data_IF_237869626656
#
_entry.id   IF_237869626656
#
_cell.length_a   1.000
_cell.length_b   1.000
_cell.length_c   1.000
_cell.angle_alpha   90.00
_cell.angle_beta   90.00
_cell.angle_gamma   90.00
#
_symmetry.space_group_name_H-M   'P 1'
#
loop_
_entity.id
_entity.type
_entity.pdbx_description
1 polymer ?
#
# COMPACT_ATOMS: atom_id res chain seq x y z
N UNK A 1 18.76 -2.61 -20.67
CA UNK A 1 19.60 -2.83 -19.60
C UNK A 1 18.39 -2.65 -18.25
N UNK A 2 18.63 -4.36 -17.58
CA UNK A 2 17.55 -4.47 -16.23
C UNK A 2 18.21 -3.20 -15.19
N UNK A 3 17.47 -2.20 -15.09
CA UNK A 3 17.54 -1.38 -14.12
C UNK A 3 17.55 -2.14 -12.71
N UNK A 4 19.12 -2.20 -12.47
CA UNK A 4 19.22 -2.84 -10.54
C UNK A 4 18.72 -1.80 -9.79
N UNK A 5 17.46 -1.94 -8.92
CA UNK A 5 17.07 -1.12 -8.19
C UNK A 5 18.26 -0.81 -6.95
N UNK A 6 18.68 0.42 -6.55
CA UNK A 6 19.34 0.71 -5.68
C UNK A 6 19.31 -0.12 -4.09
N UNK A 7 20.16 -0.65 -4.01
CA UNK A 7 19.88 -1.39 -2.71
C UNK A 7 19.35 -0.82 -1.32
N UNK A 8 19.12 0.66 -1.19
CA UNK A 8 18.84 1.31 -0.38
C UNK A 8 17.61 1.06 0.39
N UNK A 9 17.97 0.88 1.89
CA UNK A 9 16.77 -0.06 3.03
C UNK A 9 15.99 1.17 3.50
N UNK A 10 14.71 1.05 3.87
CA UNK A 10 13.97 2.18 4.62
C UNK A 10 14.62 2.28 5.65
N UNK A 11 15.00 2.88 6.37
CA UNK A 11 14.86 3.34 8.08
C UNK A 11 13.69 2.41 8.95
N UNK A 12 12.61 2.32 8.20
CA UNK A 12 11.82 1.41 9.41
C UNK A 12 11.70 0.11 8.98
N UNK A 13 12.70 -0.63 8.14
CA UNK A 13 12.68 -1.94 8.01
C UNK A 13 13.54 -2.37 8.82
N UNK A 14 14.45 -1.49 9.12
CA UNK A 14 15.46 -2.02 9.89
C UNK A 14 15.68 -2.79 11.38
N UNK A 15 15.89 -3.76 11.25
CA UNK A 15 15.80 -4.03 13.30
C UNK A 15 16.89 -3.31 14.35
N UNK A 16 17.87 -2.68 13.66
CA UNK A 16 18.86 -1.79 15.15
C UNK A 16 17.67 -0.53 15.01
N UNK A 17 16.54 0.45 14.65
CA UNK A 17 15.64 1.08 14.58
C UNK A 17 15.01 0.76 16.14
N UNK A 18 15.11 1.60 16.84
CA UNK A 18 14.17 1.70 17.98
C UNK A 18 12.81 1.37 17.64
N UNK A 19 11.65 0.55 17.93
CA UNK A 19 10.42 0.53 17.81
C UNK A 19 9.60 1.66 18.14
N UNK A 20 10.34 2.77 19.25
CA UNK A 20 8.87 3.77 19.66
C UNK A 20 8.94 4.72 18.15
N UNK A 21 10.50 4.74 17.48
CA UNK A 21 10.88 5.80 16.41
C UNK A 21 10.36 5.36 15.04
N UNK A 22 9.91 3.94 14.73
CA UNK A 22 9.13 3.44 14.62
C UNK A 22 7.75 3.90 14.16
N UNK A 23 7.11 3.91 15.52
CA UNK A 23 5.90 4.22 15.72
C UNK A 23 5.44 5.34 15.65
N UNK A 24 6.35 6.46 16.00
CA UNK A 24 6.19 7.85 15.40
C UNK A 24 6.18 8.35 14.26
N UNK A 25 7.13 7.66 13.45
CA UNK A 25 7.26 7.74 11.63
C UNK A 25 5.95 6.73 11.35
N UNK A 26 5.44 6.15 11.80
CA UNK A 26 4.03 5.67 11.00
C UNK A 26 3.20 6.63 11.33
N UNK A 27 3.09 6.87 12.81
CA UNK A 27 1.87 8.10 12.99
C UNK A 27 1.88 9.27 12.18
N UNK A 28 3.40 9.31 11.63
CA UNK A 28 3.53 10.80 10.83
C UNK A 28 3.09 10.58 8.91
N UNK A 29 3.07 9.42 8.48
CA UNK A 29 2.77 9.02 7.34
C UNK A 29 1.43 9.60 7.33
N UNK A 30 0.24 8.71 8.23
CA UNK A 30 -1.22 9.37 8.27
C UNK A 30 -1.39 11.13 7.78
N UNK A 31 -1.21 11.82 7.92
CA UNK A 31 -1.70 13.30 7.82
C UNK A 31 -0.90 13.47 6.24
N UNK A 32 -0.03 12.66 5.69
CA UNK A 32 0.02 12.73 4.37
C UNK A 32 -0.99 11.91 3.36
N UNK A 33 -0.91 11.50 3.78
CA UNK A 33 -2.17 10.03 2.95
C UNK A 33 -3.29 10.81 2.74
N UNK A 34 -4.13 11.25 4.46
CA UNK A 34 -5.01 12.30 3.94
C UNK A 34 -4.97 13.76 3.16
N UNK A 35 -3.54 14.27 3.12
CA UNK A 35 -4.03 15.13 2.71
C UNK A 35 -3.52 15.25 1.41
N UNK A 36 -3.52 13.57 0.49
CA UNK A 36 -3.69 13.71 -0.48
C UNK A 36 -4.92 13.19 -1.42
N UNK A 37 -5.86 12.72 -0.09
CA UNK A 37 -6.95 12.18 -0.05
C UNK A 37 -6.53 10.97 -0.48
N UNK A 38 -5.78 9.85 -0.13
CA UNK A 38 -5.83 8.52 -0.62
C UNK A 38 -6.56 7.83 -0.48
N UNK A 39 -7.36 7.56 0.82
CA UNK A 39 -8.39 6.49 1.49
C UNK A 39 -9.12 6.77 0.13
N UNK A 40 -10.21 8.31 -0.07
CA UNK A 40 -10.91 8.44 -0.86
C UNK A 40 -10.57 7.60 -2.48
N UNK A 41 -9.34 7.63 -3.16
CA UNK A 41 -8.67 7.92 -4.42
C UNK A 41 -8.69 6.10 -4.13
N UNK A 42 -8.71 5.65 -2.77
CA UNK A 42 -8.86 4.08 -3.18
C UNK A 42 -10.21 3.58 -3.25
N UNK A 43 -11.47 4.13 -2.27
CA UNK A 43 -12.56 4.55 -2.66
C UNK A 43 -12.89 4.05 -4.05
N UNK A 44 -13.12 5.18 -4.72
CA UNK A 44 -13.12 5.65 -6.10
C UNK A 44 -12.67 4.21 -6.92
N UNK A 45 -11.66 4.17 -7.17
CA UNK A 45 -10.69 3.10 -7.72
C UNK A 45 -11.11 1.57 -7.31
N UNK A 46 -11.29 0.99 -6.10
CA UNK A 46 -11.77 -0.14 -5.55
C UNK A 46 -13.31 0.04 -6.01
N UNK A 47 -14.10 0.75 -6.42
CA UNK A 47 -15.68 0.56 -6.84
C UNK A 47 -15.65 0.59 -8.15
N UNK A 48 -14.89 1.14 -8.88
CA UNK A 48 -14.53 0.75 -10.38
C UNK A 48 -14.30 -0.48 -10.52
N UNK A 49 -13.17 -0.90 -10.16
CA UNK A 49 -12.30 -2.13 -10.89
C UNK A 49 -13.74 -3.27 -10.02
N UNK A 50 -14.39 -3.15 -9.05
CA UNK A 50 -14.93 -4.76 -8.51
C UNK A 50 -16.29 -4.42 -9.24
N UNK A 51 -16.43 -3.43 -10.13
CA UNK A 51 -17.86 -3.64 -11.29
C UNK A 51 -17.18 -4.93 -12.46
N UNK A 52 -15.89 -4.85 -12.51
CA UNK A 52 -15.49 -6.03 -13.61
C UNK A 52 -14.75 -7.34 -12.83
N UNK A 53 -15.12 -7.55 -11.57
CA UNK A 53 -14.83 -8.44 -10.95
C UNK A 53 -15.67 -9.62 -10.17
N UNK A 54 -16.47 -10.73 -10.19
CA UNK A 54 -17.00 -11.74 -9.93
C UNK A 54 -16.97 -12.04 -8.04
N UNK A 55 -15.95 -11.65 -8.08
CA UNK A 55 -15.85 -12.22 -6.51
C UNK A 55 -16.27 -11.31 -5.43
N UNK A 56 -16.34 -10.99 -4.23
CA UNK A 56 -16.83 -10.60 -3.29
C UNK A 56 -15.53 -10.82 -1.99
N UNK A 57 -14.98 -11.89 -2.59
CA UNK A 57 -13.58 -12.22 -1.56
C UNK A 57 -12.14 -11.75 -2.16
N UNK A 58 -11.77 -10.77 -1.21
CA UNK A 58 -10.43 -9.96 -1.29
C UNK A 58 -9.55 -10.37 -0.72
N UNK A 59 -7.90 -10.05 -0.64
CA UNK A 59 -7.20 -10.06 0.10
C UNK A 59 -6.34 -9.07 -0.03
N UNK A 60 -5.56 -8.58 1.04
CA UNK A 60 -5.07 -7.00 1.08
C UNK A 60 -3.62 -7.94 1.24
N UNK A 61 -2.62 -7.38 0.38
CA UNK A 61 -1.01 -7.43 0.17
C UNK A 61 0.16 -6.96 0.94
N UNK A 62 0.20 -6.76 2.07
CA UNK A 62 1.26 -5.91 2.69
C UNK A 62 0.10 -4.67 3.51
N UNK A 63 -0.66 -5.03 4.36
CA UNK A 63 -2.14 -4.47 4.62
C UNK A 63 -1.17 -3.55 6.03
N UNK A 64 -0.08 -3.68 6.17
CA UNK A 64 0.35 -2.71 7.54
C UNK A 64 -0.59 -2.99 8.75
N UNK A 65 -1.35 -1.15 9.27
CA UNK A 65 -2.39 -1.25 10.44
C UNK A 65 -3.70 -2.04 10.03
N UNK A 66 -4.20 -2.58 8.40
CA UNK A 66 -5.60 -2.30 7.88
C UNK A 66 -6.05 -1.30 7.74
N UNK A 67 -6.03 0.14 8.07
CA UNK A 67 -7.43 0.90 8.27
C UNK A 67 -7.69 1.73 6.70
N UNK A 68 -6.64 1.64 5.70
CA UNK A 68 -7.21 2.05 4.57
C UNK A 68 -8.11 0.84 3.98
N UNK A 69 -8.03 -0.63 4.50
CA UNK A 69 -9.07 -1.33 4.21
C UNK A 69 -10.54 -1.53 5.02
N UNK A 70 -10.02 -1.22 6.30
CA UNK A 70 -10.95 -0.79 6.92
C UNK A 70 -11.93 0.56 6.72
N UNK A 71 -11.20 1.51 6.17
CA UNK A 71 -11.98 2.48 5.83
C UNK A 71 -13.42 2.59 4.34
N UNK A 72 -13.22 1.20 4.01
CA UNK A 72 -14.55 0.43 3.06
C UNK A 72 -15.63 0.56 3.47
N UNK A 73 -15.54 -0.24 5.18
CA UNK A 73 -16.31 -0.47 6.00
C UNK A 73 -17.15 0.22 6.59
N UNK A 74 -16.10 2.02 6.55
CA UNK A 74 -16.31 2.74 7.59
C UNK A 74 -17.37 3.63 6.57
N UNK A 75 -18.32 4.16 7.14
CA UNK A 75 -19.39 5.71 6.34
C UNK A 75 -19.60 5.31 5.07
N UNK A 76 -19.76 4.19 4.44
CA UNK A 76 -20.17 3.52 3.12
C UNK A 76 -21.72 3.30 2.31
N UNK A 77 -22.14 3.61 3.80
CA UNK A 77 -23.98 2.84 4.06
C UNK A 77 -23.88 1.94 3.15
N UNK A 78 -23.63 0.49 3.40
CA UNK A 78 -23.51 -1.09 3.57
C UNK A 78 -22.94 -0.89 2.08
N UNK A 79 -22.41 0.09 1.40
CA UNK A 79 -22.28 -0.36 0.13
C UNK A 79 -21.80 -1.16 -0.39
N UNK A 80 -20.57 -1.94 0.44
CA UNK A 80 -19.07 -2.80 0.78
C UNK A 80 -19.52 -4.31 1.44
N UNK A 81 -21.11 -4.40 2.01
CA UNK A 81 -21.14 -5.02 3.10
C UNK A 81 -21.49 -6.39 3.05
N UNK A 82 -21.39 -6.73 1.49
CA UNK A 82 -21.60 -8.43 0.91
C UNK A 82 -19.84 -8.65 0.41
N UNK A 83 -19.04 -7.21 0.93
CA UNK A 83 -17.40 -7.96 0.35
C UNK A 83 -16.47 -8.52 1.66
N UNK A 84 -16.00 -9.45 1.22
CA UNK A 84 -14.81 -9.90 2.42
C UNK A 84 -13.66 -9.80 2.31
N UNK A 85 -12.67 -9.09 3.06
CA UNK A 85 -11.47 -8.53 2.77
C UNK A 85 -10.32 -9.82 3.91
N UNK A 86 -9.45 -10.12 3.48
CA UNK A 86 -8.24 -10.72 4.45
C UNK A 86 -6.97 -9.96 4.31
N UNK A 87 -6.79 -9.77 5.67
CA UNK A 87 -5.75 -8.98 5.85
C UNK A 87 -4.31 -9.46 5.68
N UNK A 88 -3.55 -9.60 5.55
CA UNK A 88 -1.82 -10.00 4.62
C UNK A 88 -0.54 -9.27 5.42
N UNK A 89 0.82 -9.69 5.90
CA UNK A 89 1.56 -8.63 6.03
C UNK A 89 2.47 -9.62 6.00
N UNK A 90 4.25 -9.12 5.73
CA UNK A 90 5.01 -9.82 5.89
C UNK A 90 5.49 -9.76 7.61
N UNK A 91 5.15 -8.54 8.21
CA UNK A 91 5.27 -8.05 9.37
C UNK A 91 3.36 -7.90 10.19
N UNK A 92 2.75 -9.14 10.19
CA UNK A 92 1.74 -8.28 10.53
C UNK A 92 1.57 -8.13 11.80
N UNK A 93 0.69 -7.04 12.12
CA UNK A 93 0.55 -6.42 13.33
C UNK A 93 -0.72 -6.75 13.51
N UNK A 94 -0.68 -8.23 14.66
CA UNK A 94 -1.91 -9.35 14.60
C UNK A 94 -2.92 -8.92 16.11
N UNK A 95 -2.20 -7.60 17.23
CA UNK A 95 -3.66 -7.01 17.78
C UNK A 95 -4.59 -5.81 17.23
N UNK A 96 -3.64 -5.55 16.10
CA UNK A 96 -4.46 -4.42 15.27
C UNK A 96 -5.52 -4.70 14.47
N UNK A 97 -4.90 -5.68 13.72
CA UNK A 97 -6.15 -6.92 12.65
C UNK A 97 -6.96 -7.90 13.76
N UNK A 98 -6.98 -8.16 14.60
CA UNK A 98 -8.07 -8.94 15.70
C UNK A 98 -8.79 -7.68 16.44
N UNK A 99 -8.68 -6.28 16.06
CA UNK A 99 -9.27 -5.36 17.13
C UNK A 99 -10.24 -4.90 15.59
N UNK A 100 -9.73 -4.76 14.59
CA UNK A 100 -10.22 -4.51 13.24
C UNK A 100 -11.09 -5.73 12.62
N UNK A 101 -11.10 -7.03 13.29
CA UNK A 101 -11.88 -8.34 12.83
C UNK A 101 -12.78 -8.00 14.02
N UNK A 102 -12.66 -7.57 15.18
CA UNK A 102 -13.61 -7.48 16.01
C UNK A 102 -15.08 -6.04 15.74
N UNK A 103 -14.48 -5.63 15.11
CA UNK A 103 -15.24 -4.48 14.24
C UNK A 103 -16.01 -4.53 13.31
N UNK A 104 -15.73 -5.64 12.08
CA UNK A 104 -15.79 -5.66 10.86
C UNK A 104 -15.79 -7.41 11.06
N UNK A 105 -17.10 -8.10 12.12
CA UNK A 105 -16.45 -9.55 11.92
C UNK A 105 -16.98 -10.06 10.34
N UNK A 106 -18.14 -9.64 9.96
CA UNK A 106 -18.41 -10.07 8.48
C UNK A 106 -18.03 -9.89 7.58
N UNK A 107 -17.22 -8.72 7.40
CA UNK A 107 -16.63 -8.32 6.60
C UNK A 107 -14.94 -8.53 6.18
N UNK A 108 -13.84 -8.52 7.84
CA UNK A 108 -12.44 -8.68 7.89
C UNK A 108 -12.06 -10.04 8.49
N UNK A 109 -11.04 -11.04 8.19
CA UNK A 109 -10.28 -11.78 8.61
C UNK A 109 -9.09 -11.34 8.34
N UNK A 110 -8.06 -12.23 8.77
CA UNK A 110 -6.75 -11.86 8.46
C UNK A 110 -5.84 -13.06 8.65
N UNK A 111 -4.15 -13.13 8.30
CA UNK A 111 -3.66 -14.34 8.39
C UNK A 111 -2.43 -13.57 9.65
N UNK A 112 -2.11 -14.63 10.67
CA UNK A 112 -1.30 -14.43 11.76
C UNK A 112 0.08 -14.67 11.20
N UNK A 113 0.51 -15.33 10.50
CA UNK A 113 1.45 -15.22 9.98
C UNK A 113 2.28 -14.93 9.09
N UNK A 114 3.61 -14.81 8.78
CA UNK A 114 3.89 -14.13 7.79
C UNK A 114 3.73 -14.39 6.40
N UNK A 115 3.27 -13.59 5.84
CA UNK A 115 2.71 -13.51 4.01
C UNK A 115 3.94 -12.65 3.77
N UNK A 116 4.66 -12.98 2.08
CA UNK A 116 5.47 -12.75 1.37
C UNK A 116 4.69 -12.50 0.48
N UNK A 117 4.62 -11.53 -0.36
CA UNK A 117 4.19 -11.09 -1.67
C UNK A 117 4.53 -12.06 -2.51
N UNK A 118 5.63 -12.48 -2.88
CA UNK A 118 6.52 -12.90 -4.08
C UNK A 118 6.21 -14.48 -4.20
N UNK A 119 5.56 -15.16 -2.92
CA UNK A 119 6.01 -16.94 -2.65
C UNK A 119 4.50 -16.80 -2.06
N UNK A 120 3.56 -16.35 -1.98
CA UNK A 120 2.11 -16.60 -1.09
C UNK A 120 1.07 -16.46 -1.87
N UNK A 121 0.98 -17.79 -2.98
CA UNK A 121 0.20 -17.98 -3.90
C UNK A 121 -1.05 -18.33 -3.51
N UNK A 122 -1.18 -19.21 -2.28
CA UNK A 122 -2.51 -20.12 -1.59
C UNK A 122 -3.16 -18.83 -1.50
N UNK A 123 -2.88 -17.72 -0.63
CA UNK A 123 -3.74 -16.86 0.19
C UNK A 123 -4.49 -15.81 -0.42
N UNK A 124 -4.48 -15.44 -2.13
CA UNK A 124 -4.77 -14.91 -2.80
C UNK A 124 -5.53 -15.93 -4.20
N UNK A 125 -5.60 -17.05 -4.39
CA UNK A 125 -5.76 -17.80 -5.15
C UNK A 125 -7.15 -17.88 -5.27
N UNK A 126 -7.83 -17.23 -6.39
CA UNK A 126 -9.17 -17.48 -7.20
C UNK A 126 -9.78 -15.85 -6.07
N UNK A 127 -9.04 -15.11 -6.17
CA UNK A 127 -9.62 -13.83 -5.41
C UNK A 127 -9.05 -12.93 -6.03
N UNK A 128 -9.82 -11.30 -5.16
CA UNK A 128 -9.42 -10.51 -5.93
C UNK A 128 -7.95 -10.05 -4.97
N UNK A 129 -7.04 -9.15 -5.24
CA UNK A 129 -5.93 -9.15 -4.47
C UNK A 129 -5.70 -7.52 -4.93
N UNK A 130 -5.39 -6.67 -3.23
CA UNK A 130 -5.01 -5.39 -2.85
C UNK A 130 -3.41 -5.19 -2.69
N UNK A 131 -2.98 -4.25 -3.08
CA UNK A 131 -1.69 -4.11 -2.98
C UNK A 131 -1.24 -2.64 -2.52
N UNK A 132 -1.61 -1.57 -1.41
CA UNK A 132 -1.74 -0.22 -1.14
C UNK A 132 -0.64 0.09 -0.59
N UNK A 133 0.25 1.03 -1.56
CA UNK A 133 1.52 1.36 -0.98
C UNK A 133 2.90 0.38 -0.69
N UNK A 134 2.70 -1.35 -1.57
CA UNK A 134 3.84 -2.06 -1.37
C UNK A 134 4.22 -2.64 -2.15
N UNK A 135 4.10 -1.99 -3.43
CA UNK A 135 4.71 -2.62 -4.18
C UNK A 135 6.16 -2.00 -4.80
N UNK A 136 6.41 -1.38 -4.76
CA UNK A 136 7.51 -0.31 -4.57
C UNK A 136 8.74 -0.89 -3.85
N UNK A 137 8.18 -2.01 -2.51
CA UNK A 137 9.10 -2.45 -1.65
C UNK A 137 10.13 -3.61 -2.43
N UNK A 138 8.91 -3.97 -3.48
CA UNK A 138 9.76 -5.47 -4.07
C UNK A 138 10.88 -5.06 -4.87
N UNK A 139 11.74 -6.03 -5.11
CA UNK A 139 12.86 -5.85 -6.08
C UNK A 139 12.17 -6.37 -7.47
N UNK A 140 13.41 -5.82 -8.33
CA UNK A 140 12.71 -5.75 -9.59
C UNK A 140 12.31 -7.40 -9.91
N UNK A 141 13.20 -8.77 -9.32
CA UNK A 141 12.83 -10.19 -9.34
C UNK A 141 11.49 -10.34 -8.43
N UNK A 142 11.25 -9.64 -7.66
CA UNK A 142 9.98 -10.45 -6.51
C UNK A 142 9.17 -9.54 -7.92
N UNK A 143 9.24 -7.96 -7.92
CA UNK A 143 7.99 -7.69 -8.53
C UNK A 143 7.48 -8.35 -9.82
N UNK A 144 8.26 -8.72 -10.92
CA UNK A 144 7.97 -9.23 -11.66
C UNK A 144 7.41 -11.15 -11.70
N UNK A 145 8.02 -11.60 -10.29
CA UNK A 145 7.65 -13.15 -10.06
C UNK A 145 6.11 -12.37 -9.27
N UNK A 146 5.41 -11.70 -8.67
CA UNK A 146 4.40 -11.05 -8.08
C UNK A 146 3.49 -11.04 -8.93
N UNK A 147 3.70 -10.32 -10.44
CA UNK A 147 2.95 -10.11 -11.41
C UNK A 147 2.56 -10.93 -12.31
N UNK A 148 4.01 -12.10 -12.29
CA UNK A 148 3.39 -13.57 -13.16
C UNK A 148 2.28 -14.04 -12.21
N UNK A 149 2.34 -13.83 -10.77
CA UNK A 149 1.75 -15.12 -9.81
C UNK A 149 0.23 -14.02 -10.26
N UNK A 150 0.18 -12.77 -9.54
CA UNK A 150 -1.20 -12.51 -9.65
C UNK A 150 -1.36 -12.41 -10.71
N UNK A 151 -1.03 -12.21 -12.00
CA UNK A 151 -1.71 -12.83 -13.34
C UNK A 151 -2.70 -14.04 -14.01
N UNK A 152 -1.25 -15.18 -12.80
CA UNK A 152 -2.08 -16.64 -12.94
C UNK A 152 -2.97 -17.14 -12.23
N UNK A 153 -2.76 -16.80 -10.85
CA UNK A 153 -3.83 -16.79 -9.58
C UNK A 153 -4.97 -16.33 -9.18
N UNK A 154 -5.21 -15.17 -9.49
CA UNK A 154 -6.42 -13.99 -9.07
C UNK A 154 -7.04 -14.21 -10.26
N UNK A 155 -8.09 -13.52 -9.44
CA UNK A 155 -9.55 -13.08 -10.05
C UNK A 155 -8.95 -11.68 -10.99
N UNK A 156 -8.19 -11.06 -10.33
CA UNK A 156 -7.81 -9.63 -10.34
C UNK A 156 -7.06 -8.63 -9.69
N UNK A 157 -6.53 -7.58 -9.76
CA UNK A 157 -5.46 -6.92 -8.58
C UNK A 157 -6.35 -5.79 -8.87
N UNK A 158 -5.79 -4.77 -7.59
CA UNK A 158 -5.76 -3.44 -7.60
C UNK A 158 -4.59 -2.98 -7.01
N UNK A 159 -3.48 -2.49 -7.85
CA UNK A 159 -1.63 -1.80 -7.15
C UNK A 159 -2.74 -0.41 -7.10
N UNK A 160 -1.94 -0.17 -6.16
CA UNK A 160 -2.20 1.59 -5.98
C UNK A 160 -1.03 2.12 -4.95
N UNK A 161 0.14 3.26 -5.59
CA UNK A 161 1.37 3.92 -5.46
C UNK A 161 1.36 5.37 -5.03
N UNK A 162 1.53 5.66 -3.85
CA UNK A 162 1.32 7.13 -3.54
C UNK A 162 2.73 7.67 -4.41
N UNK A 163 3.57 7.25 -4.56
CA UNK A 163 4.70 8.03 -5.45
C UNK A 163 5.23 7.24 -6.80
N UNK A 164 5.95 8.08 -7.35
CA UNK A 164 6.33 7.57 -8.55
C UNK A 164 7.34 8.56 -9.24
N UNK A 165 8.49 7.67 -10.24
CA UNK A 165 9.64 8.74 -10.58
C UNK A 165 9.18 10.24 -11.34
N UNK A 166 8.25 10.78 -10.93
CA UNK A 166 8.24 11.75 -11.58
C UNK A 166 9.03 13.23 -10.87
N UNK A 167 9.41 14.47 -11.61
CA UNK A 167 10.23 15.23 -10.97
C UNK A 167 9.25 15.75 -10.06
N UNK A 168 8.14 15.98 -10.38
CA UNK A 168 6.96 17.12 -9.33
C UNK A 168 7.09 15.85 -8.46
N UNK A 169 7.28 14.61 -7.93
CA UNK A 169 7.32 14.20 -6.88
C UNK A 169 8.32 14.17 -5.96
N UNK A 170 9.56 14.57 -6.62
CA UNK A 170 11.12 14.99 -6.25
C UNK A 170 10.69 16.43 -5.79
N UNK A 171 10.33 17.24 -6.27
CA UNK A 171 10.03 18.68 -5.34
C UNK A 171 9.32 18.52 -3.85
N UNK A 172 7.93 17.40 -3.95
CA UNK A 172 7.61 17.26 -3.02
C UNK A 172 8.32 16.49 -1.50
N UNK A 173 9.15 15.50 -2.24
CA UNK A 173 9.98 15.39 -1.22
C UNK A 173 10.51 16.27 0.18
N UNK A 174 11.07 17.18 0.15
CA UNK A 174 11.28 18.25 1.29
C UNK A 174 10.50 18.53 1.58
N UNK A 175 9.07 18.34 1.23
CA UNK A 175 7.94 19.15 2.33
C UNK A 175 7.63 18.00 3.25
N UNK A 176 7.66 16.43 2.93
CA UNK A 176 7.76 15.60 4.02
C UNK A 176 8.46 15.79 5.17
N UNK A 177 10.04 16.49 5.05
CA UNK A 177 10.33 16.46 6.66
C UNK A 177 9.36 17.81 7.38
N UNK A 178 9.05 18.44 6.87
CA UNK A 178 7.96 19.46 7.71
C UNK A 178 7.09 18.82 7.61
N UNK A 179 6.15 18.22 7.07
CA UNK A 179 4.86 16.97 7.55
C UNK A 179 5.36 16.20 9.30
N UNK A 180 6.56 15.65 8.89
CA UNK A 180 6.63 15.53 10.51
C UNK A 180 6.95 16.05 11.38
N UNK A 181 7.25 17.40 11.03
CA UNK A 181 8.00 18.43 12.50
C UNK A 181 6.34 18.68 12.82
N UNK A 182 5.36 19.16 11.36
CA UNK A 182 3.71 19.31 12.12
C UNK A 182 3.45 18.25 12.83
N UNK A 183 3.89 16.96 12.30
CA UNK A 183 2.48 15.71 12.55
C UNK A 183 2.55 15.97 14.45
N UNK A 184 3.77 16.09 15.24
CA UNK A 184 3.19 15.95 17.08
C UNK A 184 1.70 16.58 17.37
N UNK A 185 1.72 17.85 16.95
CA UNK A 185 0.48 18.97 16.86
C UNK A 185 -0.84 18.54 16.28
N UNK A 186 -0.60 17.61 15.10
CA UNK A 186 -1.97 16.67 14.78
C UNK A 186 -2.60 15.77 15.35
N UNK A 187 -2.00 15.06 15.63
CA UNK A 187 -1.93 13.62 16.13
C UNK A 187 -2.52 13.72 17.69
N UNK A 188 -3.60 12.99 18.02
CA UNK A 188 -4.23 12.97 19.21
C UNK A 188 -4.65 11.55 19.25
N UNK A 189 -3.99 11.85 21.27
CA UNK A 189 -3.80 12.22 22.33
C UNK A 189 -1.92 13.24 22.24
N UNK A 190 -1.74 14.52 22.39
CA UNK A 190 -0.47 14.70 22.19
C UNK A 190 0.62 13.96 22.76
N UNK A 191 1.95 13.54 22.49
CA UNK A 191 2.42 12.48 22.99
C UNK A 191 3.74 13.23 23.02
N UNK A 192 4.54 14.10 24.64
CA UNK A 192 5.35 14.70 24.83
C UNK A 192 6.45 14.24 23.79
N UNK A 193 6.94 12.54 23.88
CA UNK A 193 7.72 12.16 23.03
C UNK A 193 8.36 12.26 21.68
N UNK A 194 6.72 12.35 20.77
CA UNK A 194 6.82 12.61 19.51
C UNK A 194 7.07 14.31 19.33
N UNK A 195 6.60 14.80 20.13
CA UNK A 195 7.00 16.62 19.71
C UNK A 195 8.84 16.85 19.99
N UNK A 196 9.18 15.86 20.90
CA UNK A 196 11.04 15.95 21.37
C UNK A 196 11.52 15.25 20.18
N UNK A 197 11.00 14.34 19.73
CA UNK A 197 12.11 13.46 18.26
C UNK A 197 11.26 14.49 16.94
N UNK A 198 10.32 14.86 17.17
CA UNK A 198 9.93 15.46 15.75
C UNK A 198 10.59 17.22 15.67
N UNK A 199 10.40 17.71 16.77
CA UNK A 199 11.10 19.49 16.74
C UNK A 199 12.28 19.88 17.49
N UNK A 200 12.66 18.82 18.60
CA UNK A 200 13.96 19.44 19.58
C UNK A 200 14.57 18.35 18.90
N UNK A 201 14.73 17.32 18.88
CA UNK A 201 15.52 16.45 18.37
C UNK A 201 15.34 16.19 16.70
N UNK A 202 15.26 16.63 15.75
CA UNK A 202 14.47 16.13 14.62
C UNK A 202 15.14 14.96 14.01
N UNK A 203 14.68 13.99 14.65
CA UNK A 203 15.28 12.57 14.27
C UNK A 203 14.58 12.00 13.83
N UNK A 204 13.14 12.06 14.04
CA UNK A 204 12.22 11.69 12.83
C UNK A 204 11.62 12.28 11.58
N UNK A 205 12.15 13.74 11.22
CA UNK A 205 12.00 14.43 10.05
C UNK A 205 13.07 13.93 9.42
N UNK A 206 13.88 13.84 9.63
CA UNK A 206 15.26 12.90 8.68
C UNK A 206 15.01 11.58 8.73
N UNK A 207 14.62 10.64 9.45
CA UNK A 207 14.02 9.42 9.12
C UNK A 207 12.82 9.40 8.04
N UNK A 208 11.80 10.47 7.84
CA UNK A 208 11.11 10.16 7.09
C UNK A 208 11.12 10.77 5.57
N UNK A 209 12.14 11.16 5.68
CA UNK A 209 12.61 12.91 4.59
C UNK A 209 13.78 11.60 3.94
N UNK A 210 14.58 10.81 4.79
CA UNK A 210 15.31 9.22 4.35
C UNK A 210 14.73 8.32 3.02
N UNK A 211 13.46 7.69 4.48
CA UNK A 211 12.51 6.58 4.03
C UNK A 211 12.06 7.25 2.60
N UNK A 212 11.26 8.45 2.48
CA UNK A 212 10.32 8.76 1.33
C UNK A 212 11.50 8.73 0.24
N UNK A 213 12.41 9.52 -0.07
CA UNK A 213 13.97 9.35 -0.67
C UNK A 213 14.40 8.05 -1.28
N UNK A 214 13.94 7.30 -0.04
CA UNK A 214 14.05 5.79 -0.89
C UNK A 214 12.83 5.09 -1.66
N UNK A 215 11.86 4.89 -1.05
CA UNK A 215 10.97 4.78 -1.73
C UNK A 215 10.62 5.30 -2.84
N UNK A 216 10.46 6.58 -3.31
CA UNK A 216 10.69 7.22 -4.63
C UNK A 216 11.82 6.96 -5.51
N UNK A 217 13.21 6.16 -5.22
CA UNK A 217 14.02 5.64 -5.90
C UNK A 217 13.89 4.27 -5.99
N UNK A 218 12.89 3.48 -5.48
CA UNK A 218 12.60 2.09 -5.47
C UNK A 218 10.92 2.30 -5.83
N UNK A 219 10.30 3.06 -6.22
CA UNK A 219 8.95 3.38 -6.97
C UNK A 219 8.91 3.08 -8.44
N UNK A 220 7.89 2.30 -9.45
CA UNK A 220 7.80 1.74 -10.12
C UNK A 220 6.94 2.90 -10.80
N UNK A 221 7.26 3.07 -11.78
CA UNK A 221 6.49 4.31 -13.12
C UNK A 221 5.21 3.73 -14.00
N UNK A 222 4.51 4.33 -14.23
CA UNK A 222 3.31 4.25 -15.28
C UNK A 222 3.98 2.91 -16.22
N UNK A 223 4.91 3.17 -16.85
CA UNK A 223 5.66 2.61 -17.91
C UNK A 223 5.89 1.28 -17.55
N UNK A 224 6.70 1.14 -16.28
CA UNK A 224 7.29 -0.01 -15.75
C UNK A 224 5.92 -0.98 -15.95
N UNK A 225 4.67 -0.66 -14.99
CA UNK A 225 3.93 -1.01 -14.87
C UNK A 225 3.02 -2.00 -16.27
N UNK A 226 3.01 -0.74 -17.15
CA UNK A 226 2.68 -1.16 -18.60
C UNK A 226 3.86 -2.30 -19.14
N UNK A 227 5.06 -2.04 -18.95
CA UNK A 227 5.75 -3.11 -19.50
C UNK A 227 5.86 -4.73 -19.19
N UNK A 228 5.60 -4.75 -17.88
CA UNK A 228 5.54 -5.90 -16.69
C UNK A 228 3.89 -6.78 -17.33
N UNK A 229 2.88 -5.64 -17.50
CA UNK A 229 1.82 -6.22 -17.52
C UNK A 229 1.48 -6.75 -19.69
N UNK A 230 2.69 -6.10 -20.10
CA UNK A 230 2.21 -6.43 -21.63
C UNK A 230 3.27 -7.73 -21.42
N UNK A 231 4.42 -7.88 -20.73
CA UNK A 231 5.64 -8.72 -20.82
C UNK A 231 4.79 -10.11 -20.46
N UNK A 232 4.10 -10.47 -19.48
CA UNK A 232 3.49 -11.35 -18.48
C UNK A 232 1.95 -11.13 -18.67
N UNK A 233 1.25 -10.58 -18.75
CA UNK A 233 -0.39 -10.28 -19.59
C UNK A 233 -0.42 -11.45 -21.04
N UNK A 234 -1.85 -12.18 -21.26
CA UNK A 234 -2.53 -12.42 -21.77
C UNK A 234 -3.65 -11.84 -22.21
N UNK A 235 -4.41 -12.29 -23.43
CA UNK A 235 -5.58 -12.27 -23.98
C UNK A 235 -6.53 -12.50 -22.74
N UNK A 236 -6.26 -13.07 -22.22
CA UNK A 236 -7.60 -13.20 -21.02
C UNK A 236 -7.92 -12.32 -19.92
N UNK A 237 -6.80 -11.29 -20.12
CA UNK A 237 -6.57 -10.26 -18.89
C UNK A 237 -7.13 -8.85 -19.46
N UNK A 238 -7.71 -8.06 -19.08
CA UNK A 238 -7.79 -6.24 -19.46
C UNK A 238 -7.27 -5.73 -18.73
N UNK A 239 -6.59 -4.44 -18.61
CA UNK A 239 -6.13 -3.77 -17.65
C UNK A 239 -5.86 -2.16 -17.75
N UNK A 240 -6.20 -1.51 -16.66
CA UNK A 240 -5.75 -0.03 -16.80
C UNK A 240 -4.62 0.56 -15.71
N UNK A 241 -3.43 1.05 -16.61
CA UNK A 241 -2.49 1.63 -15.73
C UNK A 241 -2.65 3.09 -16.16
N UNK A 242 -3.01 4.31 -14.84
CA UNK A 242 -2.79 5.99 -15.26
C UNK A 242 -2.51 6.09 -13.52
N UNK A 243 -2.57 7.15 -13.48
CA UNK A 243 -2.29 7.83 -12.29
C UNK A 243 -3.66 9.07 -12.12
N UNK A 244 -3.70 9.04 -10.63
CA UNK A 244 -4.78 9.54 -10.19
C UNK A 244 -4.35 10.97 -9.30
N UNK A 245 -5.12 12.13 -9.32
CA UNK A 245 -4.55 13.13 -8.57
C UNK A 245 -3.55 13.78 -8.53
N UNK A 246 -2.82 14.04 -7.38
CA UNK A 246 -1.15 13.96 -7.32
C UNK A 246 -0.22 13.30 -7.75
N UNK A 247 -0.34 12.51 -8.90
CA UNK A 247 0.56 11.70 -9.56
C UNK A 247 1.13 10.47 -8.56
N UNK A 248 -0.55 9.70 -8.10
CA UNK A 248 -0.44 8.40 -7.51
C UNK A 248 -0.61 7.48 -8.89
N UNK A 249 0.03 6.37 -8.81
CA UNK A 249 -0.17 5.84 -10.03
C UNK A 249 -0.70 4.46 -9.16
N UNK A 250 -1.71 4.13 -10.06
CA UNK A 250 -2.64 2.98 -9.88
C UNK A 250 -2.40 1.81 -11.44
N UNK A 251 -2.63 0.41 -10.86
CA UNK A 251 -3.29 -0.61 -11.20
C UNK A 251 -4.46 -1.36 -11.20
N UNK A 252 -5.40 -1.66 -12.36
CA UNK A 252 -6.84 -2.36 -11.74
C UNK A 252 -6.67 -3.22 -13.06
N UNK A 253 -6.36 -4.58 -12.70
CA UNK A 253 -6.34 -5.41 -13.58
C UNK A 253 -7.44 -6.73 -13.53
N UNK A 254 -8.10 -7.29 -14.34
CA UNK A 254 -9.58 -8.30 -14.06
C UNK A 254 -9.18 -9.31 -14.90
N UNK A 255 -9.80 -10.41 -15.06
CA UNK A 255 -9.88 -11.64 -16.00
C UNK A 255 -11.23 -11.12 -16.92
N UNK A 256 -10.90 -11.38 -18.17
CA UNK A 256 -11.96 -11.53 -18.90
C UNK A 256 -12.85 -12.57 -18.35
N UNK A 257 -14.58 -11.92 -18.78
CA UNK A 257 -15.56 -12.59 -18.78
C UNK A 257 -15.32 -13.75 -19.91
N UNK A 258 -15.31 -15.19 -19.72
CA UNK A 258 -15.41 -15.55 -20.96
C UNK A 258 -16.72 -16.02 -21.45
N UNK A 259 -17.27 -15.26 -22.26
CA UNK A 259 -18.12 -15.07 -23.05
C UNK A 259 -18.76 -16.54 -23.43
#
# INVERSE_FOLDING_TARGET
MPRTKPLWLELHQQDWIPAFLKEIQLQGISPILSFIQYDRKFLELFSEWQKHIKTKKFVDLGSGSGNLISSLFENNNGKFSAIHFTLTDLYPQTDIFKKLKSRFPENLDYVAEKVDLSDSVSVYRNKGATLLTTFHELSRSQADKTMVNLLQHSQGFLILEPLNKSWRQALKIPGIFWSAVIAPFKIRPFRFRNFLFSCLVPIVPFFHLHDAWVSFLRSYTKKDFQEMLEKFGNKNWDWVVDNIGMDITYVMAWRKNES
#
